data_IF_852247607771
#
_entry.id   IF_852247607771
#
_cell.length_a   1.000
_cell.length_b   1.000
_cell.length_c   1.000
_cell.angle_alpha   90.00
_cell.angle_beta   90.00
_cell.angle_gamma   90.00
#
_symmetry.space_group_name_H-M   'P 1'
#
loop_
_entity.id
_entity.type
_entity.pdbx_description
1 polymer ?
#
# COMPACT_ATOMS: atom_id res chain seq x y z
N UNK A 1 -14.52 -23.97 -10.26
CA UNK A 1 -15.40 -23.35 -9.93
C UNK A 1 -14.81 -22.33 -8.01
N UNK A 2 -14.50 -21.12 -8.77
CA UNK A 2 -14.16 -20.08 -7.22
C UNK A 2 -14.71 -20.17 -6.94
N UNK A 3 -15.00 -20.49 -5.24
CA UNK A 3 -15.64 -20.26 -3.87
C UNK A 3 -15.98 -18.72 -3.74
N UNK A 4 -17.01 -17.81 -4.26
CA UNK A 4 -16.97 -16.28 -4.01
C UNK A 4 -16.81 -16.65 -2.19
N UNK A 5 -15.89 -16.02 -2.02
CA UNK A 5 -15.91 -15.20 -0.34
C UNK A 5 -16.95 -14.51 -0.17
N UNK A 6 -17.84 -14.76 0.67
CA UNK A 6 -18.76 -14.17 0.97
C UNK A 6 -18.92 -12.79 1.95
N UNK A 7 -17.10 -12.38 2.25
CA UNK A 7 -17.05 -11.50 3.41
C UNK A 7 -17.29 -10.45 2.12
N UNK A 8 -18.47 -9.31 3.09
CA UNK A 8 -18.38 -8.36 1.95
C UNK A 8 -17.67 -7.31 2.71
N UNK A 9 -17.68 -6.43 2.02
CA UNK A 9 -16.39 -5.37 2.31
C UNK A 9 -17.40 -3.74 2.88
N UNK A 10 -17.83 -3.90 3.75
CA UNK A 10 -18.33 -2.64 4.53
C UNK A 10 -17.95 -1.60 4.15
N UNK A 11 -16.24 -1.03 3.93
CA UNK A 11 -15.89 0.34 3.71
C UNK A 11 -14.71 0.25 2.42
N UNK A 12 -14.45 0.69 1.50
CA UNK A 12 -13.50 0.91 0.79
C UNK A 12 -12.78 2.06 1.03
N UNK A 13 -11.40 1.81 1.29
CA UNK A 13 -10.35 3.03 1.38
C UNK A 13 -9.13 2.99 0.05
N UNK A 14 -9.05 3.71 -0.70
CA UNK A 14 -8.57 3.72 -1.68
C UNK A 14 -7.56 5.17 -1.70
N UNK A 15 -6.31 5.47 -2.46
CA UNK A 15 -5.74 6.65 -2.95
C UNK A 15 -5.93 7.19 -3.76
N UNK A 16 -5.83 8.28 -4.17
CA UNK A 16 -5.80 9.52 -4.86
C UNK A 16 -5.80 9.16 -6.43
N UNK A 17 -4.89 8.36 -7.12
CA UNK A 17 -4.13 7.75 -8.01
C UNK A 17 -5.03 7.12 -8.46
N UNK A 18 -5.85 7.54 -10.28
CA UNK A 18 -6.59 7.20 -11.11
C UNK A 18 -6.76 5.51 -11.03
N UNK A 19 -5.50 4.64 -11.64
CA UNK A 19 -5.21 3.14 -10.94
C UNK A 19 -5.44 2.46 -10.19
N UNK A 20 -5.57 2.66 -8.94
CA UNK A 20 -5.63 2.40 -7.92
C UNK A 20 -7.38 2.86 -7.32
N UNK A 21 -8.24 3.45 -7.85
CA UNK A 21 -9.47 3.47 -7.96
C UNK A 21 -9.91 2.74 -8.82
N UNK A 22 -9.95 2.79 -9.85
CA UNK A 22 -10.14 1.71 -11.09
C UNK A 22 -9.56 0.09 -11.06
N UNK A 23 -9.08 -0.24 -10.20
CA UNK A 23 -8.68 -1.28 -9.08
C UNK A 23 -9.88 -1.44 -7.87
N UNK A 24 -9.90 -0.85 -7.70
CA UNK A 24 -11.21 -1.04 -6.55
C UNK A 24 -12.19 -1.24 -7.10
N UNK A 25 -12.41 -0.43 -7.95
CA UNK A 25 -14.05 -0.19 -8.76
C UNK A 25 -14.18 -1.65 -8.98
N UNK A 26 -12.74 -2.01 -10.01
CA UNK A 26 -13.20 -3.78 -10.66
C UNK A 26 -13.28 -4.72 -9.53
N UNK A 27 -12.31 -4.48 -8.33
CA UNK A 27 -12.95 -5.59 -7.13
C UNK A 27 -14.52 -5.18 -6.64
N UNK A 28 -14.79 -4.41 -6.41
CA UNK A 28 -16.07 -3.70 -5.61
C UNK A 28 -17.37 -4.50 -6.98
N UNK A 29 -16.74 -4.61 -8.08
CA UNK A 29 -18.17 -4.88 -8.85
C UNK A 29 -17.39 -6.68 -9.28
N UNK A 30 -16.93 -6.96 -9.49
CA UNK A 30 -16.99 -8.52 -8.92
C UNK A 30 -17.25 -8.92 -7.85
N UNK A 31 -17.14 -8.69 -7.30
CA UNK A 31 -17.69 -8.88 -5.85
C UNK A 31 -19.28 -8.27 -5.31
N UNK A 32 -20.00 -7.96 -6.14
CA UNK A 32 -21.21 -7.25 -6.57
C UNK A 32 -21.69 -6.20 -5.30
N UNK A 33 -20.55 -5.24 -5.08
CA UNK A 33 -20.59 -4.39 -3.68
C UNK A 33 -20.53 -2.85 -4.36
N UNK A 34 -20.81 -2.60 -5.59
CA UNK A 34 -20.41 -1.08 -6.63
C UNK A 34 -21.14 -0.47 -5.16
N UNK A 35 -22.04 -0.29 -4.33
CA UNK A 35 -22.44 0.88 -3.18
C UNK A 35 -21.92 0.65 -2.03
N UNK A 36 -20.94 0.32 -1.93
CA UNK A 36 -19.39 0.63 -0.90
C UNK A 36 -19.26 1.72 -0.56
N UNK A 37 -19.46 2.23 0.88
CA UNK A 37 -18.76 3.47 0.37
C UNK A 37 -17.25 3.34 0.22
N UNK A 38 -17.03 4.92 -0.03
CA UNK A 38 -15.32 5.05 -0.80
C UNK A 38 -14.91 5.98 -0.28
N UNK A 39 -14.19 6.08 0.61
CA UNK A 39 -12.98 7.01 1.18
C UNK A 39 -11.70 7.13 0.58
N UNK A 40 -11.47 8.14 -0.39
CA UNK A 40 -10.36 8.56 -0.79
C UNK A 40 -9.45 9.28 -0.10
N UNK A 41 -8.22 9.00 0.30
CA UNK A 41 -7.12 9.60 1.12
C UNK A 41 -5.33 9.62 0.27
N UNK A 42 -5.09 11.00 0.30
CA UNK A 42 -4.01 11.34 -0.16
C UNK A 42 -2.84 10.30 0.42
N UNK A 43 -2.82 10.03 1.46
CA UNK A 43 -1.87 9.11 2.56
C UNK A 43 -1.88 7.72 2.10
N UNK A 44 -2.58 7.43 1.31
CA UNK A 44 -2.20 6.03 0.73
C UNK A 44 -1.64 5.86 -0.41
N UNK A 45 -1.38 7.39 -1.11
CA UNK A 45 -0.70 7.10 -2.28
C UNK A 45 0.72 6.82 -2.66
N UNK A 46 1.00 6.23 -3.61
CA UNK A 46 2.29 5.65 -4.03
C UNK A 46 3.39 6.27 -3.51
N UNK A 47 4.64 6.04 -3.05
CA UNK A 47 5.48 6.73 -3.00
C UNK A 47 6.09 7.35 -3.75
N UNK A 48 6.26 8.55 -3.48
CA UNK A 48 6.84 10.01 -4.63
C UNK A 48 8.38 9.51 -4.97
N UNK A 49 8.48 9.33 -6.14
CA UNK A 49 10.11 9.64 -6.24
C UNK A 49 10.36 10.20 -7.12
N UNK A 50 10.23 11.53 -6.77
CA UNK A 50 10.96 12.99 -7.29
C UNK A 50 11.59 12.92 -8.54
N UNK A 51 12.91 13.51 -8.52
CA UNK A 51 13.40 13.52 -10.19
C UNK A 51 13.68 12.11 -10.66
N UNK A 52 13.27 10.94 -9.89
CA UNK A 52 13.01 9.85 -10.72
C UNK A 52 11.46 9.78 -11.68
N UNK A 53 10.43 10.19 -11.31
CA UNK A 53 9.67 10.13 -11.48
C UNK A 53 9.01 10.41 -13.04
N UNK A 54 8.79 9.31 -13.72
CA UNK A 54 8.87 9.52 -15.53
C UNK A 54 10.06 8.39 -16.12
N UNK A 55 11.26 8.02 -15.44
CA UNK A 55 12.68 7.95 -15.43
C UNK A 55 12.24 6.31 -15.97
N UNK A 56 12.46 5.44 -17.06
CA UNK A 56 12.70 4.06 -16.93
C UNK A 56 14.23 3.92 -16.11
N UNK A 57 14.15 2.54 -15.71
CA UNK A 57 15.50 1.88 -14.92
C UNK A 57 16.84 2.22 -15.82
N UNK A 58 16.98 1.83 -16.72
CA UNK A 58 17.94 2.30 -17.86
C UNK A 58 18.68 3.82 -17.40
N UNK A 59 17.94 4.35 -17.82
CA UNK A 59 17.93 6.06 -18.00
C UNK A 59 18.11 6.66 -16.33
N UNK A 60 17.70 6.39 -15.72
CA UNK A 60 17.96 6.55 -13.87
C UNK A 60 19.66 5.67 -13.82
N UNK A 61 19.95 5.09 -13.99
CA UNK A 61 21.18 4.46 -13.54
C UNK A 61 22.18 4.99 -14.72
N UNK A 62 21.91 5.29 -15.79
CA UNK A 62 23.10 6.17 -16.51
C UNK A 62 23.05 7.90 -16.59
N UNK A 63 22.14 8.28 -15.87
CA UNK A 63 21.91 9.77 -14.80
C UNK A 63 22.73 9.66 -13.63
N UNK A 64 22.29 9.22 -12.95
CA UNK A 64 22.61 8.94 -11.45
C UNK A 64 23.93 7.64 -11.20
N UNK A 65 24.52 6.77 -11.65
CA UNK A 65 25.24 5.70 -11.55
C UNK A 65 23.90 4.58 -10.93
N UNK A 66 24.12 3.38 -10.88
CA UNK A 66 23.66 2.00 -10.39
C UNK A 66 23.62 1.83 -9.20
N UNK A 67 24.56 2.22 -8.35
CA UNK A 67 25.34 2.30 -6.92
C UNK A 67 23.78 2.92 -6.25
N UNK A 68 23.56 4.38 -6.66
CA UNK A 68 22.70 5.51 -5.81
C UNK A 68 21.06 5.18 -6.37
N UNK A 69 20.84 4.50 -7.69
CA UNK A 69 20.01 4.39 -8.00
C UNK A 69 19.05 2.98 -7.04
N UNK A 70 20.25 1.99 -6.81
CA UNK A 70 20.02 1.21 -5.75
C UNK A 70 19.62 1.27 -4.73
N UNK A 71 20.44 2.12 -4.06
CA UNK A 71 20.38 3.07 -2.77
C UNK A 71 18.61 3.30 -2.54
N UNK A 72 18.62 4.25 -3.25
CA UNK A 72 17.26 5.10 -3.58
C UNK A 72 16.13 4.29 -3.44
N UNK A 73 16.06 2.89 -3.97
CA UNK A 73 15.00 1.93 -4.39
C UNK A 73 15.35 0.82 -3.03
N UNK A 74 16.13 0.38 -2.60
CA UNK A 74 16.40 -1.16 -1.46
C UNK A 74 16.80 -0.50 -0.26
N UNK A 75 16.88 1.42 0.32
CA UNK A 75 16.77 1.61 1.64
C UNK A 75 15.63 2.01 1.82
N UNK A 76 15.32 2.03 3.47
CA UNK A 76 13.98 1.95 4.15
C UNK A 76 14.19 3.76 4.23
N UNK A 77 15.28 4.33 4.82
CA UNK A 77 15.57 5.99 4.92
C UNK A 77 16.07 6.91 4.43
N UNK A 78 16.57 5.95 2.76
CA UNK A 78 16.92 7.09 2.12
C UNK A 78 16.25 7.63 0.38
N UNK A 79 15.82 8.38 0.13
CA UNK A 79 15.31 9.45 -0.26
C UNK A 79 15.70 9.75 -1.46
N UNK A 80 15.61 9.50 -3.03
CA UNK A 80 15.87 10.21 -3.99
C UNK A 80 15.33 11.81 -3.86
N UNK A 81 16.07 12.55 -4.79
CA UNK A 81 16.14 14.10 -4.48
C UNK A 81 14.49 14.14 -4.96
N UNK A 82 14.29 15.00 -4.13
CA UNK A 82 12.38 15.70 -4.17
C UNK A 82 11.49 14.54 -4.20
N UNK A 83 11.50 13.99 -3.73
CA UNK A 83 10.75 12.43 -3.84
C UNK A 83 10.62 12.29 -2.15
N UNK A 84 10.18 10.22 -1.78
CA UNK A 84 10.09 9.97 -0.41
C UNK A 84 11.20 8.64 -0.40
N UNK A 85 11.45 8.56 1.21
CA UNK A 85 11.76 7.23 0.74
C UNK A 85 10.91 6.03 1.80
N UNK A 86 11.05 5.02 1.88
CA UNK A 86 10.00 3.95 2.07
C UNK A 86 9.41 4.46 3.36
N UNK A 87 10.25 5.07 4.50
CA UNK A 87 10.06 5.65 5.83
C UNK A 87 9.22 6.82 5.98
N UNK A 88 9.66 7.78 4.87
CA UNK A 88 8.59 9.04 4.73
C UNK A 88 7.05 8.32 4.21
N UNK A 89 6.82 7.03 3.35
CA UNK A 89 5.70 6.62 3.03
C UNK A 89 5.15 6.20 4.45
N UNK A 90 5.89 5.30 5.21
CA UNK A 90 5.57 4.86 6.82
C UNK A 90 4.61 6.15 7.50
N UNK A 91 5.46 7.07 7.54
CA UNK A 91 5.40 8.00 8.25
C UNK A 91 3.91 8.55 8.14
N UNK A 92 3.32 8.68 7.15
CA UNK A 92 2.08 9.26 6.20
C UNK A 92 1.24 8.27 6.08
N UNK A 93 1.56 6.61 6.01
CA UNK A 93 0.44 5.66 5.71
C UNK A 93 -0.30 5.25 7.44
N UNK A 94 1.06 4.78 8.20
CA UNK A 94 0.19 4.41 9.42
C UNK A 94 -0.34 5.09 10.09
N UNK A 95 0.17 6.50 10.39
CA UNK A 95 -0.99 7.43 11.38
C UNK A 95 -2.31 7.36 10.64
N UNK A 96 -2.53 7.53 9.47
CA UNK A 96 -3.95 7.91 8.83
C UNK A 96 -4.38 6.35 8.75
N UNK A 97 -3.84 5.32 8.77
CA UNK A 97 -4.16 4.14 9.08
C UNK A 97 -4.96 3.74 10.33
N UNK A 98 -4.17 3.95 11.32
CA UNK A 98 -4.57 4.54 13.07
C UNK A 98 -5.69 5.53 13.47
N UNK A 99 -5.46 6.33 12.88
CA UNK A 99 -6.60 7.31 13.10
C UNK A 99 -8.20 7.11 12.80
N UNK A 100 -8.11 6.63 11.23
CA UNK A 100 -9.30 6.40 10.23
C UNK A 100 -9.51 5.17 9.72
N UNK A 101 -8.57 4.08 10.06
CA UNK A 101 -9.00 2.59 9.68
C UNK A 101 -8.79 1.53 10.75
N UNK A 102 -8.36 1.58 11.93
CA UNK A 102 -8.28 0.82 12.86
C UNK A 102 -9.23 0.86 13.39
N UNK A 103 -10.05 2.25 13.63
CA UNK A 103 -10.57 2.02 14.69
C UNK A 103 -12.30 1.26 13.98
N UNK A 104 -12.21 1.09 12.94
CA UNK A 104 -13.48 0.64 12.36
C UNK A 104 -13.09 -1.11 11.93
N UNK A 105 -12.23 -1.44 12.21
CA UNK A 105 -11.72 -2.87 11.89
C UNK A 105 -12.48 -3.77 12.85
N UNK A 106 -12.83 -3.72 14.04
CA UNK A 106 -13.64 -4.45 15.06
C UNK A 106 -15.25 -4.85 14.22
N UNK A 107 -15.49 -4.09 13.93
CA UNK A 107 -16.90 -4.07 13.19
C UNK A 107 -17.12 -4.05 11.42
N UNK A 108 -15.89 -4.04 10.95
CA UNK A 108 -16.64 -3.76 9.29
C UNK A 108 -15.16 -4.62 8.78
N UNK A 109 -15.84 -5.16 8.07
CA UNK A 109 -14.72 -5.43 6.52
C UNK A 109 -14.19 -4.55 5.85
N UNK A 110 -12.91 -4.08 5.81
CA UNK A 110 -12.60 -3.17 5.22
C UNK A 110 -11.51 -3.84 3.97
N UNK A 111 -12.40 -3.11 2.82
CA UNK A 111 -10.84 -3.07 1.08
C UNK A 111 -10.06 -2.29 1.51
N UNK A 112 -8.82 -2.30 1.26
CA UNK A 112 -7.35 -1.22 1.00
C UNK A 112 -7.34 -1.58 -0.35
N UNK A 113 -7.29 -0.39 -1.61
CA UNK A 113 -6.23 -0.37 -2.55
C UNK A 113 -5.35 0.58 -2.50
N UNK A 114 -4.47 0.04 -2.91
CA UNK A 114 -3.11 1.08 -3.21
C UNK A 114 -2.32 0.71 -4.00
N UNK A 115 -0.62 1.24 -3.49
CA UNK A 115 0.05 0.69 -4.19
C UNK A 115 1.52 0.08 -3.89
N UNK A 116 2.17 -0.75 -4.17
CA UNK A 116 3.50 -1.42 -3.52
C UNK A 116 3.91 -1.15 -2.60
N UNK A 117 4.63 0.55 -2.63
CA UNK A 117 5.46 0.80 -1.36
C UNK A 117 4.42 1.52 0.18
N UNK A 118 3.25 2.19 -0.18
CA UNK A 118 2.08 2.26 0.48
C UNK A 118 1.84 1.19 1.46
N UNK A 119 1.28 -0.02 0.55
CA UNK A 119 0.76 -1.09 1.35
C UNK A 119 2.09 -2.19 1.52
N UNK A 120 3.40 -2.24 1.19
CA UNK A 120 4.65 -2.35 1.85
C UNK A 120 4.49 -1.72 3.36
N UNK A 121 4.79 -0.14 3.32
CA UNK A 121 4.99 0.82 4.84
C UNK A 121 3.44 -0.13 5.67
N UNK A 122 2.42 -0.55 5.42
CA UNK A 122 1.24 -1.12 5.98
C UNK A 122 1.63 -2.16 6.66
N UNK A 123 1.81 -3.09 5.67
CA UNK A 123 2.62 -4.41 6.39
C UNK A 123 3.20 -4.22 7.00
N UNK A 124 4.38 -3.17 7.15
CA UNK A 124 5.55 -3.42 7.36
C UNK A 124 4.95 -3.03 9.13
N UNK A 125 3.99 -2.53 9.29
CA UNK A 125 3.18 -2.02 10.87
C UNK A 125 2.70 -3.37 10.99
N UNK A 126 1.79 -3.98 10.51
CA UNK A 126 1.06 -5.03 10.57
C UNK A 126 1.35 -6.01 11.53
N UNK A 127 2.54 -6.64 10.51
CA UNK A 127 3.31 -7.67 10.60
C UNK A 127 4.24 -7.36 11.93
N UNK A 128 5.13 -6.24 12.18
CA UNK A 128 5.99 -5.77 12.81
C UNK A 128 7.39 -5.80 12.37
N UNK A 129 7.49 -5.35 11.25
CA UNK A 129 8.76 -6.61 10.10
C UNK A 129 9.42 -5.41 10.10
N UNK A 130 11.00 -5.66 10.74
CA UNK A 130 12.36 -4.49 10.79
C UNK A 130 12.52 -3.50 9.83
N UNK A 131 13.64 -2.62 9.69
CA UNK A 131 13.66 -1.91 8.64
C UNK A 131 14.48 -2.87 7.64
N UNK A 132 15.56 -3.58 7.86
CA UNK A 132 16.39 -4.59 6.49
C UNK A 132 15.49 -5.41 5.92
N UNK A 133 14.28 -5.91 6.75
CA UNK A 133 13.80 -7.17 6.26
C UNK A 133 12.55 -6.58 4.92
N UNK A 134 11.87 -5.06 5.33
CA UNK A 134 10.73 -4.86 4.50
C UNK A 134 11.72 -4.05 3.73
N UNK A 135 12.20 -3.84 2.54
CA UNK A 135 13.09 -3.30 1.90
C UNK A 135 13.61 -4.66 0.98
N UNK A 136 13.16 -6.21 1.29
CA UNK A 136 13.09 -7.45 1.30
C UNK A 136 11.59 -7.96 0.33
N UNK A 137 10.94 -7.31 0.63
CA UNK A 137 9.57 -7.89 0.74
C UNK A 137 8.73 -7.29 -0.56
N UNK A 138 8.45 -8.24 -1.16
CA UNK A 138 7.65 -8.14 -2.63
C UNK A 138 6.48 -8.47 -2.42
N UNK A 139 5.37 -7.02 -2.57
CA UNK A 139 3.94 -7.59 -2.93
C UNK A 139 3.52 -7.76 -4.13
N UNK A 140 3.37 -8.76 -4.86
CA UNK A 140 2.55 -9.55 -5.78
C UNK A 140 1.44 -8.69 -6.22
N UNK A 141 1.20 -7.86 -7.67
CA UNK A 141 0.13 -7.08 -8.13
C UNK A 141 -1.28 -7.97 -8.66
N UNK A 142 -2.28 -7.64 -7.87
CA UNK A 142 -3.27 -8.47 -8.34
C UNK A 142 -3.36 -10.07 -7.06
N UNK A 143 -2.73 -9.70 -6.47
CA UNK A 143 -2.65 -10.96 -5.31
C UNK A 143 -3.45 -9.83 -3.81
N UNK A 144 -4.39 -10.19 -3.20
CA UNK A 144 -4.81 -9.67 -2.23
C UNK A 144 -4.06 -10.19 -0.99
N UNK A 145 -3.68 -9.40 0.10
CA UNK A 145 -3.26 -9.79 1.41
C UNK A 145 -4.59 -9.67 2.12
N UNK A 146 -4.82 -10.48 2.73
CA UNK A 146 -6.17 -11.02 3.48
C UNK A 146 -5.33 -10.95 5.55
N UNK A 147 -6.14 -10.04 6.25
CA UNK A 147 -5.85 -9.72 7.81
C UNK A 147 -7.31 -10.41 8.53
N UNK A 148 -6.93 -11.16 9.33
CA UNK A 148 -7.87 -10.93 10.66
C UNK A 148 -7.69 -10.53 11.80
N UNK A 149 -8.29 -9.37 12.07
CA UNK A 149 -8.28 -9.24 13.73
C UNK A 149 -8.55 -9.65 14.52
N UNK A 150 -8.37 -9.82 16.04
CA UNK A 150 -8.98 -10.13 17.26
C UNK A 150 -7.99 -9.65 17.80
N UNK A 151 -8.97 -9.90 19.11
CA UNK A 151 -7.53 -9.82 20.41
C UNK A 151 -6.70 -8.40 20.02
N UNK A 152 -6.69 -7.27 19.50
CA UNK A 152 -6.00 -6.41 19.37
C UNK A 152 -5.05 -6.71 18.50
N UNK A 153 -4.88 -8.15 17.98
CA UNK A 153 -4.13 -8.30 16.69
C UNK A 153 -4.42 -8.56 15.19
N UNK A 154 -3.26 -8.56 14.52
CA UNK A 154 -3.53 -8.91 13.13
C UNK A 154 -3.12 -10.34 12.51
N UNK A 155 -3.70 -10.91 11.88
CA UNK A 155 -3.13 -12.40 11.73
C UNK A 155 -3.50 -12.82 10.15
N UNK A 156 -2.05 -12.60 9.53
CA UNK A 156 -2.14 -13.08 7.71
C UNK A 156 -3.16 -14.36 7.94
N UNK A 157 -3.92 -14.06 6.65
CA UNK A 157 -4.65 -15.73 6.20
C UNK A 157 -3.85 -16.27 5.46
#
# INVERSE_FOLDING_TARGET
TLRRSSAASDVYKRQDLIRAQLTGEIILKEMDQVKTETIKDKSLNERAYGDLTGMNKDEARAKFGNDQVHIWRRSYDISPPGGESLKDTHDRVVPFFKEHIEPEISSKNILIAAHGNSLRALVKHLEDISEQEIVQLEIATGVPIIYKFSDGSYAKQ
#
